data_IF_862869400139
#
_entry.id   IF_862869400139
#
_cell.length_a   1.000
_cell.length_b   1.000
_cell.length_c   1.000
_cell.angle_alpha   90.00
_cell.angle_beta   90.00
_cell.angle_gamma   90.00
#
_symmetry.space_group_name_H-M   'P 1'
#
loop_
_entity.id
_entity.type
_entity.pdbx_description
1 polymer ?
#
# COMPACT_ATOMS: atom_id res chain seq x y z
N UNK A 1 -12.19 -22.96 28.53
CA UNK A 1 -12.80 -21.77 27.82
C UNK A 1 -11.69 -21.40 26.91
N UNK A 2 -11.84 -22.11 25.29
CA UNK A 2 -10.83 -22.32 24.81
C UNK A 2 -11.16 -21.49 23.42
N UNK A 3 -10.41 -20.72 23.63
CA UNK A 3 -10.75 -19.12 21.93
C UNK A 3 -9.80 -20.27 20.58
N UNK A 4 -11.02 -20.73 20.02
CA UNK A 4 -10.18 -20.95 18.49
C UNK A 4 -10.42 -19.81 17.41
N UNK A 5 -8.70 -19.78 17.35
CA UNK A 5 -8.24 -19.08 16.76
C UNK A 5 -8.25 -19.67 15.38
N UNK A 6 -9.18 -19.38 14.65
CA UNK A 6 -9.39 -19.88 13.17
C UNK A 6 -8.03 -19.34 12.40
N UNK A 7 -7.06 -19.88 12.06
CA UNK A 7 -5.79 -19.72 11.19
C UNK A 7 -7.11 -19.66 9.63
N UNK A 8 -7.70 -18.33 8.88
CA UNK A 8 -7.59 -18.80 7.75
C UNK A 8 -6.80 -18.66 6.79
N UNK A 9 -6.42 -19.39 5.46
CA UNK A 9 -5.67 -19.16 4.81
C UNK A 9 -6.36 -18.67 3.60
N UNK A 10 -6.51 -17.06 3.60
CA UNK A 10 -6.64 -16.13 2.52
C UNK A 10 -5.64 -15.30 2.43
N UNK A 11 -4.27 -15.21 1.97
CA UNK A 11 -3.39 -14.80 1.84
C UNK A 11 -2.84 -15.46 0.37
N UNK A 12 -2.88 -15.15 -0.95
CA UNK A 12 -2.39 -15.96 -1.56
C UNK A 12 -1.68 -14.85 -2.60
N UNK A 13 -0.84 -14.06 -2.84
CA UNK A 13 -0.01 -13.26 -3.74
C UNK A 13 0.92 -12.60 -2.45
N UNK A 14 -0.14 -11.71 -1.45
CA UNK A 14 0.85 -10.13 -1.06
C UNK A 14 1.50 -10.71 0.30
N UNK A 15 1.19 -12.09 0.60
CA UNK A 15 2.06 -12.84 1.74
C UNK A 15 3.17 -13.18 1.42
N UNK A 16 4.21 -12.89 0.44
CA UNK A 16 5.23 -13.80 -0.07
C UNK A 16 6.42 -12.34 -0.78
N UNK A 17 5.78 -11.22 -0.38
CA UNK A 17 6.85 -10.30 -0.89
C UNK A 17 7.73 -10.13 0.79
N UNK A 18 8.99 -10.17 1.11
CA UNK A 18 9.86 -10.26 1.86
C UNK A 18 9.48 -8.79 1.70
N UNK A 19 9.70 -8.15 2.93
CA UNK A 19 9.29 -6.56 3.81
C UNK A 19 10.82 -5.55 3.08
N UNK A 20 12.32 -6.51 2.87
CA UNK A 20 13.11 -6.15 2.59
C UNK A 20 13.04 -5.75 0.57
N UNK A 21 12.16 -6.60 0.12
CA UNK A 21 12.02 -6.07 -1.11
C UNK A 21 11.00 -5.22 -1.50
N UNK A 22 9.82 -5.16 -0.69
CA UNK A 22 9.08 -4.26 -0.57
C UNK A 22 9.31 -2.90 -0.27
N UNK A 23 10.30 -2.71 0.65
CA UNK A 23 11.20 -1.43 0.66
C UNK A 23 12.07 -1.31 -0.25
N UNK A 24 12.39 -1.79 -1.14
CA UNK A 24 13.77 -1.73 -2.08
C UNK A 24 12.75 -1.14 -3.67
N UNK A 25 11.71 -1.88 -3.31
CA UNK A 25 10.63 -1.64 -4.48
C UNK A 25 9.86 -0.27 -4.32
N UNK A 26 9.60 0.19 -3.58
CA UNK A 26 9.05 1.37 -2.66
C UNK A 26 9.89 2.93 -3.60
N UNK A 27 10.97 2.13 -2.58
CA UNK A 27 12.09 3.37 -2.62
C UNK A 27 12.37 3.77 -4.63
N UNK A 28 12.42 2.27 -5.37
CA UNK A 28 12.93 2.46 -6.48
C UNK A 28 11.77 3.45 -7.26
N UNK A 29 10.47 3.33 -6.38
CA UNK A 29 9.22 4.18 -7.12
C UNK A 29 9.24 5.19 -6.92
N UNK A 30 9.67 5.28 -5.54
CA UNK A 30 9.90 7.04 -5.00
C UNK A 30 10.89 7.73 -6.36
N UNK A 31 11.89 7.32 -6.07
CA UNK A 31 13.11 7.95 -7.11
C UNK A 31 13.18 8.14 -8.38
N UNK A 32 12.22 6.85 -9.07
CA UNK A 32 11.75 7.18 -10.25
C UNK A 32 10.27 8.14 -10.45
N UNK A 33 9.70 8.65 -9.57
CA UNK A 33 8.87 9.53 -9.67
C UNK A 33 7.33 8.98 -9.65
N UNK A 34 7.26 7.56 -10.38
CA UNK A 34 5.75 6.77 -9.77
C UNK A 34 5.17 6.84 -8.94
N UNK A 35 5.55 6.92 -7.71
CA UNK A 35 5.12 7.43 -6.29
C UNK A 35 5.44 8.72 -5.87
N UNK A 36 4.60 9.35 -5.28
CA UNK A 36 4.59 10.94 -4.72
C UNK A 36 5.85 10.86 -3.79
N UNK A 37 6.91 11.31 -2.97
CA UNK A 37 7.72 11.58 -2.55
C UNK A 37 7.24 13.23 -1.19
N UNK A 38 6.59 13.65 -1.79
CA UNK A 38 5.60 14.67 -1.17
C UNK A 38 4.23 13.96 -0.16
N UNK A 39 4.40 14.92 0.82
CA UNK A 39 3.19 14.24 1.69
C UNK A 39 1.60 14.40 0.98
N UNK A 40 0.80 13.52 1.84
CA UNK A 40 -0.65 13.47 1.03
C UNK A 40 -1.18 14.28 1.68
N UNK A 41 -2.28 15.08 0.98
CA UNK A 41 -2.73 15.84 2.32
C UNK A 41 -4.23 15.62 2.71
N UNK A 42 -4.76 14.72 2.00
CA UNK A 42 -6.04 13.51 2.50
C UNK A 42 -5.65 12.40 2.73
N UNK A 43 -5.48 11.63 3.27
CA UNK A 43 -5.59 10.06 3.33
C UNK A 43 -7.12 9.36 4.08
N UNK A 44 -7.25 8.72 3.48
CA UNK A 44 -8.84 8.06 3.97
C UNK A 44 -8.71 6.06 3.57
N UNK A 45 -9.41 5.67 4.66
CA UNK A 45 -9.62 3.81 4.16
C UNK A 45 -10.59 3.57 3.95
N UNK A 46 -11.04 2.68 2.83
CA UNK A 46 -11.74 2.09 2.29
C UNK A 46 -11.81 0.17 2.27
N UNK A 47 -13.15 -0.46 2.01
CA UNK A 47 -12.86 -1.76 1.95
C UNK A 47 -12.05 -1.30 0.14
N UNK A 48 -11.46 -2.28 -0.60
CA UNK A 48 -11.18 -2.18 -1.84
C UNK A 48 -12.42 -2.73 -2.57
N UNK A 49 -12.60 -2.37 -3.63
CA UNK A 49 -13.28 -3.03 -5.00
C UNK A 49 -12.67 -3.95 -5.94
N UNK A 50 -11.38 -3.79 -5.64
CA UNK A 50 -10.28 -4.45 -6.84
C UNK A 50 -9.15 -3.94 -7.23
N UNK A 51 -9.05 -2.49 -6.73
CA UNK A 51 -8.13 -1.78 -7.11
C UNK A 51 -6.68 -2.46 -6.85
N UNK A 52 -5.86 -1.62 -7.99
CA UNK A 52 -4.57 -2.17 -7.78
C UNK A 52 -3.20 -1.66 -6.97
N UNK A 53 -2.56 -2.35 -6.07
CA UNK A 53 -1.58 -1.33 -5.21
C UNK A 53 -0.69 -0.40 -5.96
N UNK A 54 -0.26 0.80 -6.48
CA UNK A 54 0.41 1.59 -6.81
C UNK A 54 1.86 1.29 -6.06
N UNK A 55 2.15 0.58 -4.81
CA UNK A 55 3.65 0.46 -4.72
C UNK A 55 3.96 -1.28 -5.26
N UNK A 56 2.88 -2.26 -4.75
CA UNK A 56 3.37 -3.53 -5.46
C UNK A 56 2.41 -4.43 -6.43
N UNK A 57 2.15 -3.27 -7.37
CA UNK A 57 1.56 -3.72 -8.52
C UNK A 57 0.21 -5.06 -8.08
N UNK A 58 -0.13 -4.88 -7.11
CA UNK A 58 -0.53 -6.37 -6.86
C UNK A 58 -2.12 -5.89 -6.99
N UNK A 59 -3.17 -6.28 -6.72
CA UNK A 59 -4.49 -6.61 -6.59
C UNK A 59 -5.19 -6.44 -5.09
N UNK A 60 -5.71 -5.06 -4.83
CA UNK A 60 -6.22 -5.10 -3.37
C UNK A 60 -7.31 -6.25 -3.71
N UNK A 61 -7.96 -7.53 -3.31
CA UNK A 61 -8.98 -8.31 -2.85
C UNK A 61 -10.22 -7.23 -2.32
N UNK A 62 -11.47 -7.60 -2.49
CA UNK A 62 -12.79 -6.94 -2.09
C UNK A 62 -12.51 -6.53 -0.76
N UNK A 63 -12.24 -7.40 -0.20
CA UNK A 63 -12.07 -7.62 1.46
C UNK A 63 -10.93 -6.70 2.08
N UNK A 64 -9.95 -6.40 1.33
CA UNK A 64 -8.98 -6.23 1.63
C UNK A 64 -9.28 -4.98 2.44
N UNK A 65 -8.59 -3.94 3.03
CA UNK A 65 -8.39 -2.26 3.56
C UNK A 65 -7.64 -1.48 2.43
N UNK A 66 -8.01 -0.47 1.68
CA UNK A 66 -7.52 0.25 0.39
C UNK A 66 -7.01 1.23 1.90
N UNK A 67 -5.62 2.08 1.59
CA UNK A 67 -5.78 3.32 1.44
C UNK A 67 -5.16 4.20 0.62
N UNK A 68 -6.11 5.15 0.76
CA UNK A 68 -6.16 5.80 -0.47
C UNK A 68 -5.69 7.59 0.06
N UNK A 69 -4.87 8.29 -0.88
CA UNK A 69 -4.63 9.68 -0.66
C UNK A 69 -4.74 10.64 -1.83
N UNK A 70 -4.66 11.47 -1.48
CA UNK A 70 -4.76 12.81 -2.42
C UNK A 70 -3.01 12.99 -2.66
N UNK A 71 -2.44 13.60 -3.55
CA UNK A 71 -1.42 14.24 -3.65
C UNK A 71 -1.21 15.62 -3.91
N UNK A 72 -0.79 16.70 -3.40
CA UNK A 72 -0.61 18.28 -3.47
C UNK A 72 -0.68 18.84 -5.16
N UNK A 73 -0.04 18.07 -6.03
CA UNK A 73 0.12 18.02 -7.47
C UNK A 73 -1.36 17.75 -7.78
N UNK A 74 -2.05 19.12 -8.85
CA UNK A 74 -2.99 18.86 -9.26
C UNK A 74 -3.09 17.89 -10.79
N UNK A 75 -4.17 17.25 -10.86
CA UNK A 75 -4.40 16.46 -11.85
C UNK A 75 -4.00 14.89 -12.35
N UNK A 76 -2.54 14.82 -10.43
CA UNK A 76 -2.17 12.90 -10.06
C UNK A 76 -3.95 12.22 -9.68
N UNK A 77 -4.11 11.12 -9.59
CA UNK A 77 -5.06 10.12 -9.46
C UNK A 77 -4.32 10.25 -8.09
N UNK A 78 -5.37 9.68 -7.47
CA UNK A 78 -5.06 9.06 -5.60
C UNK A 78 -4.58 8.07 -5.82
N UNK A 79 -3.95 8.39 -4.84
CA UNK A 79 -2.69 6.78 -4.65
C UNK A 79 -3.18 6.22 -4.07
N UNK A 80 -2.97 5.01 -4.14
CA UNK A 80 -4.00 3.42 -3.83
C UNK A 80 -3.43 2.29 -3.53
N UNK A 81 -2.87 2.24 -2.22
CA UNK A 81 -2.04 1.47 -1.32
C UNK A 81 -2.63 0.65 -0.56
N UNK A 82 -2.08 -0.59 -0.53
CA UNK A 82 -2.18 -1.35 1.30
C UNK A 82 -2.14 -0.87 2.23
N UNK A 83 -2.71 -1.11 3.14
CA UNK A 83 -2.13 -0.45 4.93
C UNK A 83 -0.66 -0.94 4.96
N UNK A 84 -0.23 -2.22 4.12
CA UNK A 84 1.34 -2.29 4.60
C UNK A 84 2.06 -1.75 4.17
N UNK A 85 1.68 -1.45 2.62
CA UNK A 85 2.58 -0.80 1.61
C UNK A 85 2.69 0.34 1.70
N UNK A 86 1.43 1.53 2.48
CA UNK A 86 1.73 2.77 2.77
C UNK A 86 2.49 3.36 3.73
N UNK A 87 2.27 2.10 4.95
CA UNK A 87 2.91 2.04 6.20
C UNK A 87 4.77 2.08 5.91
N UNK A 88 5.49 1.67 4.87
CA UNK A 88 6.73 0.95 4.61
C UNK A 88 6.66 2.38 3.57
N UNK A 89 6.05 3.37 2.63
CA UNK A 89 5.76 4.08 1.46
C UNK A 89 5.93 5.67 2.32
N UNK A 90 5.19 5.46 3.20
CA UNK A 90 5.39 6.78 4.20
C UNK A 90 6.77 6.37 5.46
N UNK A 91 7.43 5.46 5.82
CA UNK A 91 8.20 5.30 6.63
C UNK A 91 9.87 5.97 5.15
N UNK A 92 9.69 5.17 4.44
CA UNK A 92 10.93 5.58 3.40
C UNK A 92 10.65 6.78 2.46
N UNK A 93 9.88 7.61 2.39
CA UNK A 93 9.77 9.59 1.88
C UNK A 93 10.46 9.54 2.95
N UNK A 94 10.02 9.48 4.04
CA UNK A 94 10.92 10.93 5.28
C UNK A 94 12.26 10.39 4.90
N UNK A 95 12.86 9.33 4.86
CA UNK A 95 14.36 9.06 4.91
C UNK A 95 15.28 8.75 3.77
N UNK A 96 14.34 8.95 2.44
CA UNK A 96 14.90 9.35 1.30
C UNK A 96 15.12 10.85 0.98
#
# INVERSE_FOLDING_TARGET
>A
MRLACVRSPVATCEATMNQESLRLLIRHKIQDGRLPHDSLTRVWSTASDGETCDACDTILAKDQMLMEGMTLAPGRKPLQLHVRCFQVWDHERRTA
#
